data_IF_882992169018
#
_entry.id   IF_882992169018
#
_cell.length_a   1.000
_cell.length_b   1.000
_cell.length_c   1.000
_cell.angle_alpha   90.00
_cell.angle_beta   90.00
_cell.angle_gamma   90.00
#
_symmetry.space_group_name_H-M   'P 1'
#
loop_
_entity.id
_entity.type
_entity.pdbx_description
1 polymer ?
#
# COMPACT_ATOMS: atom_id res chain seq x y z
N UNK A 1 -3.98 11.70 -20.02
CA UNK A 1 -4.13 12.83 -20.00
C UNK A 1 -4.46 13.38 -18.27
N UNK A 2 -5.10 12.08 -17.79
CA UNK A 2 -5.84 12.23 -16.37
C UNK A 2 -4.61 12.09 -15.52
N UNK A 3 -3.44 12.07 -15.78
CA UNK A 3 -2.27 11.66 -14.46
C UNK A 3 -1.59 13.19 -13.71
N UNK A 4 -1.74 14.26 -14.67
CA UNK A 4 -0.47 15.07 -14.35
C UNK A 4 -1.69 16.29 -13.87
N UNK A 5 -1.37 16.71 -12.56
CA UNK A 5 -1.81 17.52 -11.62
C UNK A 5 -3.37 17.74 -11.21
N UNK A 6 -3.09 19.19 -10.79
CA UNK A 6 -4.79 20.05 -10.10
C UNK A 6 -5.89 19.52 -11.13
N UNK A 7 -6.14 19.12 -12.22
CA UNK A 7 -6.99 19.09 -13.04
C UNK A 7 -7.88 18.14 -12.83
N UNK A 8 -7.10 16.57 -12.64
CA UNK A 8 -7.33 16.15 -12.65
C UNK A 8 -8.18 15.10 -11.43
N UNK A 9 -7.89 15.41 -10.38
CA UNK A 9 -8.09 15.53 -9.38
C UNK A 9 -9.40 16.44 -9.11
N UNK A 10 -9.48 17.12 -9.47
CA UNK A 10 -11.21 18.36 -9.82
C UNK A 10 -12.09 17.24 -9.95
N UNK A 11 -11.38 16.63 -11.73
CA UNK A 11 -12.52 15.81 -12.39
C UNK A 11 -13.28 14.81 -11.15
N UNK A 12 -12.22 13.42 -10.13
CA UNK A 12 -12.61 12.39 -10.11
C UNK A 12 -13.46 13.42 -8.92
N UNK A 13 -13.15 14.35 -8.46
CA UNK A 13 -14.08 15.01 -6.80
C UNK A 13 -15.65 15.42 -7.68
N UNK A 14 -15.39 15.83 -9.02
CA UNK A 14 -16.55 15.93 -8.91
C UNK A 14 -17.33 14.66 -9.71
N UNK A 15 -16.74 13.92 -10.07
CA UNK A 15 -17.29 12.27 -10.29
C UNK A 15 -18.04 11.27 -8.91
N UNK A 16 -17.26 12.03 -8.23
CA UNK A 16 -17.60 11.38 -6.94
C UNK A 16 -18.76 11.90 -6.42
N UNK A 17 -19.06 13.40 -6.55
CA UNK A 17 -20.30 14.32 -6.48
C UNK A 17 -21.27 14.11 -6.88
N UNK A 18 -21.54 13.46 -8.07
CA UNK A 18 -22.07 13.74 -9.23
C UNK A 18 -22.81 12.36 -8.97
N UNK A 19 -21.94 11.41 -8.52
CA UNK A 19 -22.22 9.36 -8.98
C UNK A 19 -22.16 8.69 -7.34
N UNK A 20 -22.23 9.50 -6.53
CA UNK A 20 -22.56 9.39 -5.58
C UNK A 20 -22.64 7.71 -4.70
N UNK A 21 -22.66 6.86 -4.07
CA UNK A 21 -22.67 5.35 -4.17
C UNK A 21 -22.83 4.37 -5.28
N UNK A 22 -22.12 5.17 -6.35
CA UNK A 22 -22.09 3.66 -7.35
C UNK A 22 -20.68 3.08 -7.68
N UNK A 23 -20.69 2.42 -8.13
CA UNK A 23 -19.32 1.52 -8.63
C UNK A 23 -18.04 2.76 -9.26
N UNK A 24 -19.00 3.42 -9.80
CA UNK A 24 -17.89 4.55 -10.79
C UNK A 24 -17.38 5.79 -9.83
N UNK A 25 -18.47 6.03 -8.49
CA UNK A 25 -17.95 7.38 -7.34
C UNK A 25 -16.53 5.92 -6.89
N UNK A 26 -16.96 5.16 -6.17
CA UNK A 26 -15.91 4.37 -5.45
C UNK A 26 -14.48 4.70 -6.65
N UNK A 27 -14.86 3.88 -7.68
CA UNK A 27 -13.35 3.95 -8.51
C UNK A 27 -12.80 5.22 -7.93
N UNK A 28 -13.17 6.04 -8.64
CA UNK A 28 -12.92 7.52 -8.75
C UNK A 28 -12.61 8.12 -7.17
N UNK A 29 -12.67 7.57 -6.42
CA UNK A 29 -12.21 7.98 -4.86
C UNK A 29 -10.67 7.39 -5.01
N UNK A 30 -10.56 6.06 -5.60
CA UNK A 30 -9.58 5.26 -5.72
C UNK A 30 -8.05 6.19 -6.23
N UNK A 31 -8.63 6.71 -7.34
CA UNK A 31 -7.89 7.66 -8.74
C UNK A 31 -7.67 8.83 -8.10
N UNK A 32 -8.77 9.25 -7.57
CA UNK A 32 -8.44 11.00 -6.87
C UNK A 32 -7.27 10.76 -5.39
N UNK A 33 -7.35 9.55 -4.65
CA UNK A 33 -6.29 9.18 -3.67
C UNK A 33 -4.65 9.12 -3.93
N UNK A 34 -4.74 8.23 -5.47
CA UNK A 34 -3.58 7.85 -6.11
C UNK A 34 -2.68 8.92 -6.56
N UNK A 35 -3.91 10.00 -7.27
CA UNK A 35 -3.35 11.45 -8.18
C UNK A 35 -3.10 12.01 -6.60
N UNK A 36 -3.72 12.31 -5.90
CA UNK A 36 -3.48 13.08 -4.52
C UNK A 36 -2.03 12.91 -4.16
N UNK A 37 -1.82 11.32 -4.06
CA UNK A 37 -0.37 11.07 -3.56
C UNK A 37 0.71 11.38 -4.53
N UNK A 38 0.84 11.43 -5.44
CA UNK A 38 2.03 11.92 -6.32
C UNK A 38 2.27 13.09 -6.43
N UNK A 39 1.33 14.12 -5.68
CA UNK A 39 1.51 15.53 -5.96
C UNK A 39 1.13 15.78 -4.54
N UNK A 40 2.63 15.20 -3.80
CA UNK A 40 2.78 15.12 -2.86
C UNK A 40 1.46 15.87 -1.28
N UNK A 41 -0.06 15.68 -1.81
CA UNK A 41 -0.94 15.92 -1.05
C UNK A 41 -1.32 14.72 -0.26
N UNK A 42 -0.89 14.96 0.90
CA UNK A 42 -0.83 13.11 1.63
C UNK A 42 -2.07 13.02 2.23
N UNK A 43 -2.53 14.78 3.17
CA UNK A 43 -3.60 14.36 3.83
C UNK A 43 -4.87 14.06 2.71
N UNK A 44 -5.18 14.36 1.86
CA UNK A 44 -6.36 14.28 1.02
C UNK A 44 -6.21 13.14 0.17
N UNK A 45 -5.02 12.51 -0.25
CA UNK A 45 -4.74 11.07 -0.62
C UNK A 45 -5.16 10.21 0.43
N UNK A 46 -4.56 10.48 1.67
CA UNK A 46 -5.40 9.59 2.73
C UNK A 46 -6.68 9.10 2.83
N UNK A 47 -7.82 10.62 2.93
CA UNK A 47 -8.91 10.86 2.96
C UNK A 47 -9.07 10.07 2.15
N UNK A 48 -9.31 10.49 0.74
CA UNK A 48 -9.87 9.70 -0.63
C UNK A 48 -9.57 8.18 -0.40
N UNK A 49 -8.62 7.75 0.03
CA UNK A 49 -8.19 6.11 -0.10
C UNK A 49 -8.83 5.31 0.97
N UNK A 50 -8.67 6.05 2.34
CA UNK A 50 -9.98 5.41 3.46
C UNK A 50 -11.66 5.60 3.08
N UNK A 51 -11.85 6.72 2.31
CA UNK A 51 -13.53 6.52 2.08
C UNK A 51 -13.70 5.27 0.85
N UNK A 52 -12.44 4.96 0.26
CA UNK A 52 -12.96 3.81 -0.90
C UNK A 52 -13.00 2.60 -0.33
N UNK A 53 -14.38 1.76 -0.58
CA UNK A 53 -14.72 0.95 -0.25
C UNK A 53 -13.75 -0.36 -1.00
N UNK A 54 -13.26 -1.33 -0.69
CA UNK A 54 -12.59 -2.76 -0.88
C UNK A 54 -13.42 -3.32 -1.66
N UNK A 55 -12.89 -3.99 -2.82
CA UNK A 55 -13.61 -5.12 -3.12
C UNK A 55 -12.92 -6.32 -2.99
N UNK A 56 -14.11 -7.58 -3.55
CA UNK A 56 -13.76 -8.66 -3.40
C UNK A 56 -12.64 -9.41 -4.32
N UNK A 57 -11.22 -8.89 -4.49
CA UNK A 57 -10.07 -8.86 -5.73
C UNK A 57 -9.00 -9.49 -5.18
N UNK A 58 -8.09 -9.46 -5.63
CA UNK A 58 -6.34 -10.11 -5.05
C UNK A 58 -5.56 -8.96 -5.36
N UNK A 59 -5.88 -7.89 -5.92
CA UNK A 59 -5.10 -7.22 -6.52
C UNK A 59 -5.25 -5.47 -6.48
N UNK A 60 -6.38 -5.20 -6.54
CA UNK A 60 -6.76 -3.22 -6.76
C UNK A 60 -6.75 -3.22 -5.53
N UNK A 61 -8.08 -3.55 -5.22
CA UNK A 61 -8.55 -3.53 -3.43
C UNK A 61 -6.79 -3.30 -2.35
N UNK A 62 -6.09 -4.55 -2.54
CA UNK A 62 -4.58 -4.68 -1.96
C UNK A 62 -3.41 -3.34 -2.44
N UNK A 63 -3.67 -3.29 -3.26
CA UNK A 63 -2.80 -2.45 -3.51
C UNK A 63 -3.58 -0.74 -3.34
N UNK A 64 -4.77 -0.58 -3.42
CA UNK A 64 -5.09 0.25 -2.66
C UNK A 64 -4.74 0.66 -0.72
N UNK A 65 -4.81 -0.50 -0.40
CA UNK A 65 -4.63 -0.92 1.23
C UNK A 65 -2.96 -0.14 1.41
N UNK A 66 -2.67 -1.07 0.65
CA UNK A 66 -0.87 -0.48 0.49
C UNK A 66 -0.31 0.64 0.62
N UNK A 67 -1.22 1.32 -0.74
CA UNK A 67 -0.84 2.85 -1.00
C UNK A 67 -1.41 3.43 0.34
N UNK A 68 -2.18 3.41 1.10
CA UNK A 68 -2.86 3.89 1.91
C UNK A 68 -1.83 3.91 3.39
N UNK A 69 -1.25 2.50 3.58
CA UNK A 69 -0.23 2.19 4.61
C UNK A 69 1.21 2.95 3.83
N UNK A 70 1.60 3.23 2.81
CA UNK A 70 3.32 3.89 2.58
C UNK A 70 2.34 5.58 2.96
N UNK A 71 1.63 5.60 2.89
CA UNK A 71 0.82 7.42 3.16
C UNK A 71 0.77 7.51 4.85
N UNK A 72 0.65 6.57 5.28
CA UNK A 72 0.72 6.86 6.86
C UNK A 72 2.06 6.90 7.20
N UNK A 73 3.18 5.98 6.64
CA UNK A 73 4.22 6.14 6.68
C UNK A 73 5.15 7.37 6.38
N UNK A 74 4.61 7.63 5.21
CA UNK A 74 5.10 9.32 4.75
C UNK A 74 4.32 10.30 5.90
N UNK A 75 3.44 10.33 6.45
CA UNK A 75 2.96 10.93 7.28
C UNK A 75 3.72 11.11 8.64
N UNK A 76 4.17 10.02 9.22
CA UNK A 76 5.20 9.48 10.12
C UNK A 76 4.65 8.76 11.11
N UNK A 77 3.65 7.97 10.88
CA UNK A 77 2.90 6.73 11.17
C UNK A 77 3.12 5.65 10.85
N UNK A 78 4.71 4.88 11.22
CA UNK A 78 4.81 4.10 10.81
C UNK A 78 4.23 2.75 11.45
N UNK A 79 3.84 2.53 12.60
CA UNK A 79 3.32 1.86 13.07
C UNK A 79 1.82 1.36 12.49
N UNK A 80 1.20 2.14 12.22
CA UNK A 80 -0.43 2.39 11.45
C UNK A 80 0.25 1.91 10.28
N UNK A 81 1.07 2.37 9.59
CA UNK A 81 1.13 2.32 7.89
C UNK A 81 1.94 0.60 8.33
N UNK A 82 3.24 0.21 8.96
CA UNK A 82 3.34 -1.62 8.81
C UNK A 82 2.05 -2.19 8.98
N UNK A 83 0.99 -1.85 9.95
CA UNK A 83 0.20 -2.75 9.80
C UNK A 83 -0.77 -2.78 8.61
N UNK A 84 -1.22 -1.65 8.50
CA UNK A 84 -1.56 -1.50 6.78
C UNK A 84 -1.39 -2.64 5.52
N UNK A 85 0.32 -2.05 5.44
CA UNK A 85 0.78 -2.88 4.73
C UNK A 85 0.63 -4.50 4.85
N UNK A 86 0.74 -4.97 5.99
CA UNK A 86 0.32 -6.34 6.40
C UNK A 86 -0.97 -6.73 6.22
N UNK A 87 -1.95 -5.78 6.56
CA UNK A 87 -3.24 -6.34 5.98
C UNK A 87 -3.83 -5.96 4.24
N UNK A 88 -2.68 -5.45 3.56
CA UNK A 88 -2.83 -5.64 2.23
C UNK A 88 -2.20 -6.67 1.78
N UNK A 89 -1.35 -7.31 2.29
CA UNK A 89 -0.23 -8.36 1.95
C UNK A 89 -1.74 -9.48 2.56
N UNK A 90 -1.67 -9.89 3.71
CA UNK A 90 -3.02 -10.87 4.00
C UNK A 90 -4.37 -10.94 3.15
N UNK A 91 -4.57 -9.80 2.94
CA UNK A 91 -5.91 -9.34 1.50
C UNK A 91 -5.63 -9.92 0.06
N UNK A 92 -4.69 -9.82 -0.05
CA UNK A 92 -4.07 -10.17 -1.30
C UNK A 92 -3.49 -11.49 -1.73
N UNK A 93 -2.71 -12.20 -0.52
CA UNK A 93 -2.74 -13.26 -0.46
C UNK A 93 -2.13 -14.09 -1.22
N UNK A 94 -1.23 -13.80 -2.49
CA UNK A 94 -1.04 -14.02 -4.24
C UNK A 94 0.57 -13.75 -3.82
N UNK A 95 1.65 -14.61 -4.37
CA UNK A 95 2.47 -14.27 -4.81
C UNK A 95 3.23 -13.57 -5.51
N UNK A 96 1.95 -12.11 -6.13
CA UNK A 96 2.68 -11.42 -6.94
C UNK A 96 2.64 -10.00 -6.30
N UNK A 97 1.66 -9.70 -5.23
CA UNK A 97 1.83 -8.30 -5.00
C UNK A 97 2.35 -8.51 -2.90
N UNK A 98 1.60 -9.85 -2.46
CA UNK A 98 2.05 -9.82 -0.99
C UNK A 98 3.40 -9.43 -0.35
N UNK A 99 4.23 -10.41 -0.93
CA UNK A 99 5.65 -10.58 -0.81
C UNK A 99 6.10 -9.06 -1.20
N UNK A 100 6.16 -8.03 -1.89
CA UNK A 100 6.35 -6.69 -2.39
C UNK A 100 6.22 -5.97 -1.15
N UNK A 101 4.45 -6.10 -0.28
CA UNK A 101 3.90 -5.29 0.79
C UNK A 101 4.67 -5.80 1.95
N UNK A 102 5.13 -7.48 2.44
CA UNK A 102 5.46 -7.05 3.66
C UNK A 102 7.50 -7.25 3.54
N UNK A 103 7.96 -6.72 2.33
CA UNK A 103 9.18 -6.31 2.05
C UNK A 103 9.47 -5.07 2.51
N UNK A 104 8.02 -3.99 1.99
CA UNK A 104 7.84 -2.82 2.60
C UNK A 104 7.77 -2.48 3.92
N UNK A 105 6.98 -3.46 4.69
CA UNK A 105 7.01 -3.45 6.29
C UNK A 105 8.23 -3.47 6.56
N UNK A 106 9.07 -4.82 6.84
CA UNK A 106 10.11 -5.28 7.27
C UNK A 106 11.57 -4.04 6.54
N UNK A 107 11.30 -3.36 6.10
CA UNK A 107 12.23 -2.16 5.47
C UNK A 107 12.00 -1.07 6.52
N UNK A 108 10.93 -0.65 6.98
CA UNK A 108 9.94 0.08 7.85
C UNK A 108 10.12 -0.20 9.43
N UNK A 109 10.46 -2.00 9.79
CA UNK A 109 10.11 -1.98 11.03
C UNK A 109 12.45 -1.88 11.18
N UNK A 110 13.04 -2.25 10.12
CA UNK A 110 14.40 -1.86 10.08
C UNK A 110 14.57 -0.69 10.69
N UNK A 111 14.26 0.40 9.81
CA UNK A 111 14.20 2.17 9.70
C UNK A 111 13.87 2.42 11.51
N UNK A 112 13.23 1.40 11.96
CA UNK A 112 12.47 1.74 13.72
C UNK A 112 13.88 1.14 14.70
N UNK A 113 14.53 0.81 14.11
CA UNK A 113 15.79 -0.51 14.78
C UNK A 113 15.27 -1.34 15.11
N UNK A 114 13.89 -2.18 14.80
CA UNK A 114 13.15 -3.19 14.82
C UNK A 114 13.41 -4.49 14.04
N UNK A 115 14.60 -4.88 13.92
CA UNK A 115 14.70 -5.74 12.95
C UNK A 115 14.73 -7.11 13.36
N UNK A 116 14.47 -7.58 14.28
CA UNK A 116 13.86 -8.79 15.04
C UNK A 116 12.00 -8.90 14.12
N UNK A 117 11.40 -8.04 13.90
CA UNK A 117 9.99 -7.65 13.86
C UNK A 117 10.58 -8.03 11.80
N UNK A 118 11.50 -7.04 11.54
CA UNK A 118 11.60 -7.45 10.10
C UNK A 118 12.24 -8.51 9.48
N UNK A 119 13.00 -9.49 10.01
CA UNK A 119 12.82 -10.67 9.94
C UNK A 119 12.00 -11.59 9.87
N UNK A 120 10.96 -11.43 10.91
CA UNK A 120 10.09 -12.58 10.90
C UNK A 120 9.07 -12.34 9.56
N UNK A 121 9.23 -10.74 9.28
CA UNK A 121 8.24 -10.77 7.80
C UNK A 121 9.14 -11.24 6.72
N UNK A 122 10.53 -11.00 6.27
CA UNK A 122 10.99 -11.79 5.56
C UNK A 122 11.24 -13.12 5.36
N UNK A 123 11.17 -13.94 6.93
CA UNK A 123 11.20 -15.33 6.80
C UNK A 123 9.93 -15.57 6.35
N UNK A 124 8.35 -15.00 6.41
CA UNK A 124 7.06 -14.73 5.77
C UNK A 124 7.23 -15.23 4.51
N UNK A 125 8.21 -14.35 3.58
CA UNK A 125 8.46 -13.98 2.47
C UNK A 125 9.15 -14.99 1.86
N UNK A 126 9.82 -15.75 2.62
CA UNK A 126 10.67 -16.73 2.10
C UNK A 126 10.16 -17.87 2.09
N UNK A 127 9.10 -18.67 2.89
CA UNK A 127 8.26 -19.88 3.34
C UNK A 127 7.15 -19.34 2.54
N UNK A 128 6.31 -18.66 2.67
CA UNK A 128 5.39 -18.49 2.24
C UNK A 128 4.84 -17.98 0.69
N UNK A 129 5.95 -17.29 0.28
CA UNK A 129 5.79 -16.47 -0.91
C UNK A 129 7.36 -17.24 -2.18
N UNK A 130 7.50 -18.21 -1.71
CA UNK A 130 8.66 -18.59 -2.58
C UNK A 130 9.05 -18.75 -3.75
N UNK A 131 7.97 -18.83 -4.20
CA UNK A 131 7.87 -18.62 -5.95
C UNK A 131 8.04 -17.05 -6.42
N UNK A 132 8.00 -16.07 -5.28
CA UNK A 132 8.40 -14.39 -5.93
C UNK A 132 9.24 -14.35 -6.21
N UNK A 133 9.23 -13.37 -7.26
CA UNK A 133 10.63 -12.90 -7.43
C UNK A 133 11.48 -11.98 -6.03
N UNK A 134 10.57 -11.27 -5.13
CA UNK A 134 11.17 -10.88 -3.35
C UNK A 134 11.64 -11.81 -3.23
N UNK A 135 10.92 -13.21 -3.07
CA UNK A 135 11.91 -14.48 -2.36
C UNK A 135 13.15 -14.63 -2.56
N UNK A 136 13.38 -14.59 -3.99
CA UNK A 136 14.59 -14.79 -4.83
C UNK A 136 15.92 -13.96 -3.95
N UNK A 137 15.47 -12.70 -3.84
CA UNK A 137 16.65 -12.19 -3.05
C UNK A 137 15.93 -11.88 -1.67
N UNK A 138 15.44 -12.35 -0.72
CA UNK A 138 15.23 -12.12 0.69
C UNK A 138 16.31 -12.08 1.45
N UNK A 139 17.08 -13.36 1.41
CA UNK A 139 18.62 -13.99 2.15
C UNK A 139 19.37 -12.40 2.50
N UNK A 140 19.32 -11.46 1.48
CA UNK A 140 20.35 -10.79 1.73
C UNK A 140 19.62 -9.62 2.26
N UNK A 141 18.01 -9.52 2.33
CA UNK A 141 17.75 -8.66 3.87
C UNK A 141 17.95 -9.62 4.68
N UNK A 142 17.49 -10.23 5.20
CA UNK A 142 17.29 -11.19 6.26
C UNK A 142 19.12 -10.92 6.76
N UNK A 143 20.11 -10.95 5.96
CA UNK A 143 21.65 -10.75 6.83
C UNK A 143 21.74 -9.38 6.87
N UNK A 144 21.07 -8.40 5.92
CA UNK A 144 21.43 -7.08 6.15
C UNK A 144 20.67 -7.04 8.03
N UNK A 145 19.50 -7.39 8.15
CA UNK A 145 18.93 -7.53 9.34
C UNK A 145 19.43 -8.21 10.55
N UNK A 146 19.95 -9.15 10.47
CA UNK A 146 20.45 -9.60 11.45
C UNK A 146 22.38 -9.58 11.82
N UNK A 147 22.72 -8.16 11.15
CA UNK A 147 23.90 -7.77 11.38
C UNK A 147 24.11 -6.50 12.11
#
# INVERSE_FOLDING_TARGET
QALNGDGNSKGFVKIINEYSGTKTANLAKLYAGLSYAKTDKVDEAIKYLEDFSTQDDDIVSPSAIAALGNLYIQKGDNEKGIKTLIEAADKANNDAVSPVFLLQAGQVYESMNQSNKAVELYNTIKTKYFRSPVAQEIDKYIERATK
#
